data_IF_210799471077
#
_entry.id   IF_210799471077
#
_cell.length_a   1.000
_cell.length_b   1.000
_cell.length_c   1.000
_cell.angle_alpha   90.00
_cell.angle_beta   90.00
_cell.angle_gamma   90.00
#
_symmetry.space_group_name_H-M   'P 1'
#
loop_
_entity.id
_entity.type
_entity.pdbx_description
1 polymer ?
#
# COMPACT_ATOMS: atom_id res chain seq x y z
N UNK A 1 -24.19 32.45 -36.02
CA UNK A 1 -23.28 33.31 -35.58
C UNK A 1 -22.68 32.16 -34.31
N UNK A 2 -21.64 31.61 -34.30
CA UNK A 2 -21.72 30.74 -32.94
C UNK A 2 -20.13 31.35 -32.41
N UNK A 3 -20.66 31.26 -30.64
CA UNK A 3 -20.06 31.77 -30.14
C UNK A 3 -18.41 31.11 -29.90
N UNK A 4 -17.18 31.74 -29.45
CA UNK A 4 -16.39 30.69 -29.35
C UNK A 4 -16.26 29.64 -28.51
N UNK A 5 -16.23 28.79 -28.05
CA UNK A 5 -16.50 27.67 -26.74
C UNK A 5 -15.17 28.37 -25.82
N UNK A 6 -15.61 28.46 -24.65
CA UNK A 6 -15.21 29.33 -23.70
C UNK A 6 -13.86 28.73 -22.87
N UNK A 7 -12.84 29.55 -22.70
CA UNK A 7 -11.64 29.30 -22.68
C UNK A 7 -11.73 28.82 -21.35
N UNK A 8 -12.96 27.82 -20.44
CA UNK A 8 -12.48 27.52 -19.21
C UNK A 8 -11.66 26.68 -18.62
N UNK A 9 -11.24 26.84 -17.59
CA UNK A 9 -10.30 25.94 -17.24
C UNK A 9 -11.01 25.02 -16.19
N UNK A 10 -11.08 24.24 -16.58
CA UNK A 10 -11.45 22.38 -16.04
C UNK A 10 -10.68 21.68 -15.23
N UNK A 11 -11.22 21.24 -14.23
CA UNK A 11 -10.22 19.72 -13.74
C UNK A 11 -10.92 18.64 -14.27
N UNK A 12 -9.78 18.15 -14.76
CA UNK A 12 -10.16 16.57 -15.39
C UNK A 12 -9.35 16.17 -14.74
N UNK A 13 -10.24 15.00 -14.29
CA UNK A 13 -9.62 13.60 -13.16
C UNK A 13 -9.33 12.75 -14.28
N UNK A 14 -8.06 12.33 -14.04
CA UNK A 14 -7.14 10.95 -14.85
C UNK A 14 -6.62 9.87 -13.87
N UNK A 15 -6.29 8.68 -14.08
CA UNK A 15 -5.92 7.90 -13.35
C UNK A 15 -4.43 7.36 -13.68
N UNK A 16 -3.33 7.44 -12.91
CA UNK A 16 -2.21 7.32 -13.01
C UNK A 16 -1.68 5.94 -13.29
N UNK A 17 -0.86 6.07 -14.53
CA UNK A 17 -0.50 4.31 -15.14
C UNK A 17 0.73 3.83 -14.55
N UNK A 18 1.63 5.33 -13.56
CA UNK A 18 2.76 4.37 -12.71
C UNK A 18 2.30 3.30 -11.77
N UNK A 19 1.28 3.73 -11.10
CA UNK A 19 0.66 3.15 -10.06
C UNK A 19 -1.07 2.47 -10.36
N UNK A 20 -1.36 2.24 -11.38
CA UNK A 20 -2.51 1.64 -12.02
C UNK A 20 -2.30 0.23 -11.91
N UNK A 21 -2.66 -0.53 -10.28
CA UNK A 21 -3.18 -2.32 -10.81
C UNK A 21 -3.79 -2.85 -11.56
N UNK A 22 -4.79 -2.16 -12.66
CA UNK A 22 -5.60 -2.66 -13.37
C UNK A 22 -6.59 -3.47 -12.96
N UNK A 23 -7.08 -3.43 -11.52
CA UNK A 23 -7.59 -3.51 -10.82
C UNK A 23 -9.23 -3.87 -11.22
N UNK A 24 -9.30 -3.15 -12.31
CA UNK A 24 -11.20 -2.95 -12.56
C UNK A 24 -12.00 -1.97 -11.86
N UNK A 25 -11.61 -2.21 -10.24
CA UNK A 25 -12.77 -1.69 -9.39
C UNK A 25 -12.80 -0.01 -9.71
N UNK A 26 -12.18 0.87 -10.17
CA UNK A 26 -12.91 2.59 -10.67
C UNK A 26 -13.70 2.18 -12.04
N UNK A 27 -13.70 1.83 -12.66
CA UNK A 27 -14.55 1.29 -13.48
C UNK A 27 -15.71 0.90 -13.40
N UNK A 28 -15.91 -0.29 -12.60
CA UNK A 28 -17.11 -1.26 -12.08
C UNK A 28 -18.23 -0.13 -11.24
N UNK A 29 -17.41 0.59 -10.38
CA UNK A 29 -18.48 1.54 -9.56
C UNK A 29 -18.63 2.92 -9.99
N UNK A 30 -18.34 2.94 -11.52
CA UNK A 30 -18.35 4.35 -12.17
C UNK A 30 -20.11 4.57 -12.21
N UNK A 31 -20.87 5.37 -11.73
CA UNK A 31 -22.14 5.31 -11.82
C UNK A 31 -22.80 6.11 -13.36
N UNK A 32 -21.80 6.59 -13.55
CA UNK A 32 -22.05 7.66 -15.48
C UNK A 32 -21.22 7.09 -16.22
N UNK A 33 -20.53 5.82 -16.15
CA UNK A 33 -19.93 5.38 -16.96
C UNK A 33 -18.86 5.98 -17.85
N UNK A 34 -17.77 7.15 -16.96
CA UNK A 34 -16.51 7.52 -16.88
C UNK A 34 -15.71 7.20 -17.33
N UNK A 35 -15.39 5.73 -17.20
CA UNK A 35 -14.04 4.97 -16.87
C UNK A 35 -14.06 3.80 -17.68
N UNK A 36 -13.53 3.60 -18.73
CA UNK A 36 -12.86 2.44 -19.50
C UNK A 36 -11.60 2.18 -19.53
N UNK A 37 -11.00 1.11 -20.19
CA UNK A 37 -9.51 0.16 -20.02
C UNK A 37 -9.35 -0.10 -21.67
N UNK A 38 -8.03 -0.24 -21.89
CA UNK A 38 -7.33 -1.42 -22.52
C UNK A 38 -6.46 -2.27 -21.77
N UNK A 39 -5.77 -3.06 -22.46
CA UNK A 39 -5.11 -3.85 -21.98
C UNK A 39 -4.00 -3.29 -20.83
N UNK A 40 -3.90 -2.02 -21.19
CA UNK A 40 -2.45 -1.21 -20.52
C UNK A 40 -2.97 -0.23 -19.44
N UNK A 41 -4.57 0.12 -19.92
CA UNK A 41 -4.29 1.64 -19.04
C UNK A 41 -5.86 2.06 -18.92
N UNK A 42 -5.96 2.00 -17.74
CA UNK A 42 -7.37 2.99 -17.21
C UNK A 42 -7.52 4.09 -17.07
N UNK A 43 -8.53 4.67 -18.11
CA UNK A 43 -8.76 6.17 -18.63
C UNK A 43 -9.95 6.76 -18.05
N UNK A 44 -10.45 8.14 -18.16
CA UNK A 44 -11.49 8.91 -17.85
C UNK A 44 -12.09 9.86 -18.80
N UNK A 45 -13.25 9.72 -19.62
CA UNK A 45 -14.19 10.71 -20.28
C UNK A 45 -14.44 11.77 -19.43
N UNK A 46 -13.92 12.80 -19.45
CA UNK A 46 -13.99 14.24 -19.20
C UNK A 46 -15.38 14.66 -19.24
N UNK A 47 -16.31 14.77 -20.30
CA UNK A 47 -17.07 14.97 -21.23
C UNK A 47 -18.62 14.09 -20.52
N UNK A 48 -18.34 12.97 -19.80
CA UNK A 48 -18.75 11.70 -18.72
C UNK A 48 -18.69 11.80 -17.71
N UNK A 49 -17.41 12.77 -16.97
CA UNK A 49 -17.09 12.87 -15.60
C UNK A 49 -17.74 13.68 -15.02
N UNK A 50 -18.79 13.22 -13.79
CA UNK A 50 -19.88 14.13 -13.13
C UNK A 50 -19.21 14.77 -11.62
N UNK A 51 -17.53 14.29 -11.98
CA UNK A 51 -17.34 14.99 -10.26
C UNK A 51 -17.42 14.20 -8.84
N UNK A 52 -18.52 13.16 -9.15
CA UNK A 52 -19.12 12.38 -8.17
C UNK A 52 -18.00 11.85 -6.98
N UNK A 53 -16.52 11.45 -7.23
CA UNK A 53 -16.05 10.34 -6.34
C UNK A 53 -15.99 9.44 -5.89
N UNK A 54 -16.90 8.59 -6.19
CA UNK A 54 -17.06 7.32 -5.99
C UNK A 54 -16.02 6.50 -6.36
N UNK A 55 -15.19 6.23 -7.32
CA UNK A 55 -14.37 5.57 -7.42
C UNK A 55 -12.86 6.02 -6.91
N UNK A 56 -12.72 7.14 -6.64
CA UNK A 56 -11.75 7.45 -5.51
C UNK A 56 -11.72 6.31 -4.29
N UNK A 57 -12.89 6.17 -3.50
CA UNK A 57 -12.56 5.36 -2.13
C UNK A 57 -12.17 3.91 -2.25
N UNK A 58 -13.02 3.16 -3.41
CA UNK A 58 -12.21 1.81 -3.32
C UNK A 58 -10.78 1.66 -4.33
N UNK A 59 -10.43 2.50 -4.57
CA UNK A 59 -9.01 2.41 -5.56
C UNK A 59 -8.00 1.87 -4.36
N UNK A 60 -7.83 1.32 -4.65
CA UNK A 60 -6.57 0.13 -3.70
C UNK A 60 -4.73 1.15 -3.98
N UNK A 61 -4.70 2.18 -4.52
CA UNK A 61 -3.23 2.33 -4.98
C UNK A 61 -3.16 3.84 -4.85
N UNK A 62 -4.61 4.59 -4.60
CA UNK A 62 -5.22 5.71 -5.14
C UNK A 62 -4.41 6.69 -6.62
N UNK A 63 -4.36 5.24 -7.72
CA UNK A 63 -3.50 5.91 -9.27
C UNK A 63 -5.23 7.08 -10.16
N UNK A 64 -6.97 6.68 -9.39
CA UNK A 64 -7.60 7.49 -8.99
C UNK A 64 -7.57 8.76 -9.07
N UNK A 65 -6.77 9.04 -7.35
CA UNK A 65 -7.14 10.30 -6.97
C UNK A 65 -6.42 11.40 -7.63
N UNK A 66 -6.16 11.64 -8.85
CA UNK A 66 -5.38 12.27 -9.63
C UNK A 66 -6.07 13.03 -10.33
N UNK A 67 -5.46 14.46 -11.37
CA UNK A 67 -6.22 15.25 -11.81
C UNK A 67 -5.11 16.13 -12.21
N UNK A 68 -5.60 17.11 -13.33
CA UNK A 68 -5.10 18.15 -14.07
C UNK A 68 -5.92 19.33 -14.47
N UNK A 69 -5.15 20.77 -14.02
CA UNK A 69 -6.42 21.55 -14.41
C UNK A 69 -5.73 21.73 -16.11
N UNK A 70 -6.86 22.33 -16.94
CA UNK A 70 -6.42 22.34 -18.62
C UNK A 70 -7.41 23.21 -18.85
N UNK A 71 -7.41 23.98 -20.08
CA UNK A 71 -8.37 24.30 -20.83
C UNK A 71 -9.14 23.49 -21.42
N UNK A 72 -10.77 23.55 -21.30
CA UNK A 72 -11.63 22.92 -21.42
C UNK A 72 -10.92 22.26 -23.18
N UNK A 73 -11.09 22.99 -24.08
CA UNK A 73 -10.23 23.20 -25.35
C UNK A 73 -8.91 22.10 -25.61
N UNK A 74 -8.44 21.67 -24.48
CA UNK A 74 -7.20 21.20 -24.44
C UNK A 74 -7.33 20.10 -23.59
N UNK A 75 -8.57 19.45 -23.38
CA UNK A 75 -8.65 18.44 -22.27
C UNK A 75 -8.42 17.14 -22.87
N UNK A 76 -7.40 16.49 -22.17
CA UNK A 76 -6.75 14.94 -23.22
C UNK A 76 -7.96 14.05 -23.17
N UNK A 77 -7.50 13.77 -24.59
CA UNK A 77 -8.51 12.80 -25.36
C UNK A 77 -8.31 10.90 -24.82
N UNK A 78 -9.60 10.53 -24.85
CA UNK A 78 -8.84 8.97 -24.37
C UNK A 78 -8.23 8.31 -25.16
N UNK A 79 -7.71 8.28 -26.14
CA UNK A 79 -6.41 7.81 -26.70
C UNK A 79 -5.30 8.27 -26.17
N UNK A 80 -4.96 9.49 -25.85
CA UNK A 80 -3.65 10.06 -25.27
C UNK A 80 -3.78 9.65 -23.76
N UNK A 81 -4.61 9.34 -23.72
CA UNK A 81 -4.46 8.68 -21.96
C UNK A 81 -4.47 7.10 -21.62
N UNK A 82 -4.57 6.42 -22.89
CA UNK A 82 -3.93 5.05 -23.08
C UNK A 82 -3.01 4.46 -23.41
N UNK A 83 -2.08 6.33 -24.40
CA UNK A 83 -0.62 5.82 -24.69
C UNK A 83 0.26 6.44 -23.59
N UNK A 84 0.07 6.85 -22.43
CA UNK A 84 0.67 7.04 -21.54
C UNK A 84 1.15 5.69 -20.31
N UNK A 85 2.56 6.20 -19.97
CA UNK A 85 3.33 5.55 -19.08
C UNK A 85 3.62 5.83 -17.35
N UNK A 86 3.46 7.61 -17.98
CA UNK A 86 3.61 8.38 -16.72
C UNK A 86 2.39 9.37 -16.72
N UNK A 87 1.79 10.01 -15.89
CA UNK A 87 0.81 11.53 -15.84
C UNK A 87 1.48 12.71 -16.51
N UNK A 88 1.09 13.28 -17.51
CA UNK A 88 0.80 14.68 -17.81
C UNK A 88 1.97 15.40 -16.49
N UNK A 89 2.49 16.25 -16.52
CA UNK A 89 2.88 16.92 -15.38
C UNK A 89 2.17 18.22 -15.51
N UNK A 90 1.88 18.45 -13.81
CA UNK A 90 1.29 20.02 -14.03
C UNK A 90 1.05 21.43 -14.56
N UNK A 91 0.44 21.53 -15.31
CA UNK A 91 0.86 23.10 -15.92
C UNK A 91 0.41 24.06 -14.82
N UNK A 92 1.48 24.89 -14.99
CA UNK A 92 1.56 26.01 -13.77
C UNK A 92 0.13 26.79 -13.99
N UNK A 93 -0.26 27.42 -12.69
CA UNK A 93 -1.18 28.30 -12.79
C UNK A 93 -1.27 29.25 -13.09
N UNK A 94 -0.74 30.02 -13.49
CA UNK A 94 0.71 30.95 -14.39
C UNK A 94 0.51 31.06 -15.66
N UNK A 95 0.17 29.65 -16.07
CA UNK A 95 1.06 29.60 -17.35
C UNK A 95 -0.75 29.39 -17.92
N UNK A 96 -1.54 28.23 -17.03
CA UNK A 96 -2.88 28.40 -17.32
C UNK A 96 -3.69 29.47 -17.54
N UNK A 97 -3.33 30.17 -16.60
CA UNK A 97 -3.91 31.95 -16.63
C UNK A 97 -3.47 32.50 -17.87
N UNK A 98 -1.83 32.68 -18.49
CA UNK A 98 -1.65 32.94 -19.59
C UNK A 98 -2.26 32.39 -20.67
N UNK A 99 -2.73 31.18 -21.03
CA UNK A 99 -3.27 30.49 -21.74
C UNK A 99 -5.06 30.89 -21.77
N UNK A 100 -5.90 31.18 -20.56
CA UNK A 100 -6.75 31.21 -20.20
C UNK A 100 -7.67 32.66 -20.50
N UNK A 101 -6.59 33.53 -20.01
CA UNK A 101 -7.52 34.60 -19.74
C UNK A 101 -7.87 34.69 -18.18
N UNK A 102 -7.65 36.02 -17.93
CA UNK A 102 -7.91 35.94 -15.97
C UNK A 102 -9.46 35.96 -15.55
N UNK A 103 -8.91 34.35 -14.70
CA UNK A 103 -9.64 33.79 -13.80
C UNK A 103 -8.97 33.24 -12.80
N UNK A 104 -9.49 33.79 -11.64
CA UNK A 104 -8.92 33.28 -10.29
C UNK A 104 -8.81 31.39 -9.36
N UNK A 105 -7.81 31.60 -8.69
CA UNK A 105 -7.50 30.43 -7.90
C UNK A 105 -7.69 30.82 -6.36
N UNK A 106 -8.50 29.76 -5.13
CA UNK A 106 -7.87 30.15 -3.36
C UNK A 106 -7.54 28.40 -3.09
N UNK A 107 -6.66 28.47 -1.90
CA UNK A 107 -6.24 27.87 -1.43
C UNK A 107 -6.39 27.73 -0.14
N UNK A 108 -6.01 26.69 0.52
CA UNK A 108 -6.14 26.41 2.06
C UNK A 108 -4.52 24.95 2.44
N UNK A 109 -3.90 25.08 3.89
CA UNK A 109 -3.65 23.78 4.25
C UNK A 109 -4.15 23.49 5.27
N UNK A 110 -3.19 22.63 6.33
CA UNK A 110 -1.72 21.85 6.78
C UNK A 110 -1.75 20.98 7.81
N UNK A 111 -0.45 20.00 8.23
CA UNK A 111 0.07 18.21 8.95
C UNK A 111 1.05 18.39 9.54
N UNK A 112 1.54 17.25 10.29
CA UNK A 112 2.28 17.53 11.38
C UNK A 112 2.70 16.09 11.60
N UNK A 113 4.04 15.28 12.54
CA UNK A 113 4.20 14.00 12.68
C UNK A 113 4.37 13.84 14.52
N UNK A 114 4.95 12.40 14.98
CA UNK A 114 6.54 11.48 15.13
C UNK A 114 6.62 10.15 15.38
N UNK A 115 7.84 9.89 16.20
CA UNK A 115 7.89 8.42 16.39
C UNK A 115 8.93 8.10 18.22
N UNK A 116 9.36 6.91 18.25
CA UNK A 116 9.26 5.33 18.18
C UNK A 116 10.10 4.54 19.23
N UNK A 117 9.91 2.75 19.63
CA UNK A 117 11.21 1.99 20.30
C UNK A 117 10.77 0.82 20.64
N UNK A 118 11.39 -0.73 20.92
CA UNK A 118 12.64 -1.66 19.99
C UNK A 118 12.66 -2.81 20.71
N UNK A 119 13.07 -3.96 20.18
CA UNK A 119 13.22 -5.22 20.53
C UNK A 119 13.68 -6.59 19.26
N UNK A 120 14.52 -7.80 19.77
CA UNK A 120 15.30 -8.76 19.18
C UNK A 120 15.15 -9.71 18.49
N UNK A 121 16.11 -11.28 18.87
CA UNK A 121 16.48 -12.52 17.56
C UNK A 121 16.20 -13.88 17.58
N UNK A 122 16.12 -14.73 16.85
CA UNK A 122 16.24 -16.33 16.66
C UNK A 122 17.38 -17.14 15.53
N UNK A 123 17.15 -18.43 15.79
CA UNK A 123 17.99 -19.34 14.94
C UNK A 123 17.39 -20.56 14.37
N UNK A 124 17.53 -21.87 13.63
CA UNK A 124 18.91 -22.41 12.96
C UNK A 124 18.44 -23.75 11.93
N UNK A 125 18.77 -24.13 11.12
CA UNK A 125 18.50 -25.38 10.65
C UNK A 125 19.58 -26.38 9.85
N UNK A 126 19.31 -27.69 9.58
CA UNK A 126 19.95 -29.01 9.87
C UNK A 126 21.05 -29.40 8.69
N UNK A 127 21.14 -29.24 7.19
CA UNK A 127 21.43 -29.86 6.43
C UNK A 127 22.60 -30.42 5.95
N UNK A 128 23.96 -30.10 6.72
CA UNK A 128 24.80 -31.13 6.92
C UNK A 128 25.96 -30.26 6.45
N UNK A 129 25.32 -29.72 5.00
CA UNK A 129 26.12 -28.49 4.40
C UNK A 129 26.08 -27.41 5.53
N UNK A 130 26.66 -26.52 6.17
CA UNK A 130 26.80 -25.29 6.90
C UNK A 130 25.61 -24.35 6.22
N UNK A 131 24.66 -24.11 6.44
CA UNK A 131 23.76 -23.52 5.85
C UNK A 131 24.26 -21.83 5.80
N UNK A 132 24.15 -21.25 5.00
CA UNK A 132 24.98 -19.25 4.97
C UNK A 132 23.90 -19.40 5.56
N UNK A 133 23.98 -19.26 6.78
CA UNK A 133 23.20 -18.54 8.00
C UNK A 133 22.73 -16.91 7.99
N UNK A 134 21.59 -16.42 6.74
CA UNK A 134 21.53 -15.24 6.34
C UNK A 134 20.58 -14.82 7.40
N UNK A 135 20.06 -15.42 8.69
CA UNK A 135 19.92 -14.63 9.88
C UNK A 135 21.19 -14.08 10.58
N UNK A 136 22.04 -14.71 10.40
CA UNK A 136 23.48 -14.12 11.40
C UNK A 136 24.03 -13.46 10.32
N UNK A 137 23.65 -12.90 8.87
CA UNK A 137 23.88 -12.36 7.85
C UNK A 137 22.82 -11.02 8.49
N UNK A 138 21.90 -11.08 8.85
CA UNK A 138 21.26 -9.87 9.18
C UNK A 138 21.66 -8.46 9.66
N UNK A 139 21.19 -7.08 9.44
CA UNK A 139 21.78 -6.16 10.15
C UNK A 139 21.19 -6.18 11.63
N UNK A 140 22.18 -6.53 12.50
CA UNK A 140 21.39 -6.16 14.06
C UNK A 140 21.09 -4.87 14.37
N UNK A 141 21.73 -3.93 13.91
CA UNK A 141 21.35 -2.72 14.00
C UNK A 141 20.38 -2.14 12.72
N UNK A 142 19.46 -1.24 13.28
CA UNK A 142 18.94 -0.27 12.00
C UNK A 142 20.04 1.06 11.64
N UNK A 143 19.96 1.31 10.05
CA UNK A 143 20.49 2.11 9.51
C UNK A 143 20.54 3.47 10.49
N UNK A 144 21.56 4.03 10.87
CA UNK A 144 21.97 4.97 11.68
C UNK A 144 20.70 6.17 11.89
N UNK A 145 20.15 6.38 10.57
CA UNK A 145 18.80 7.20 9.86
C UNK A 145 17.61 7.09 9.97
N UNK A 146 17.66 5.38 10.20
CA UNK A 146 16.33 5.18 10.49
C UNK A 146 15.47 5.50 12.06
N UNK A 147 14.39 6.01 11.75
CA UNK A 147 13.67 6.10 13.37
C UNK A 147 13.77 4.76 14.69
N UNK A 148 13.35 5.28 15.91
CA UNK A 148 13.50 4.82 16.55
C UNK A 148 12.82 2.83 16.47
N UNK A 149 11.69 2.60 15.74
CA UNK A 149 10.65 1.48 15.99
C UNK A 149 10.26 0.81 17.15
N UNK A 150 8.81 1.41 17.16
CA UNK A 150 8.20 1.22 18.81
C UNK A 150 7.86 -0.83 18.10
N UNK A 151 7.71 -1.33 18.98
CA UNK A 151 7.60 -2.88 19.32
C UNK A 151 6.76 -3.26 21.14
N UNK A 152 6.58 -4.57 20.83
CA UNK A 152 5.78 -5.21 21.97
C UNK A 152 4.48 -4.26 22.51
N UNK A 153 3.70 -3.51 21.95
CA UNK A 153 3.05 -2.67 22.70
C UNK A 153 2.21 -3.56 22.77
N UNK A 154 1.52 -4.68 22.08
CA UNK A 154 0.63 -5.58 22.40
C UNK A 154 1.21 -7.15 22.45
N UNK A 155 0.90 -8.03 23.97
CA UNK A 155 1.88 -9.33 23.23
C UNK A 155 1.75 -9.89 24.75
N UNK A 156 2.27 -10.83 24.98
CA UNK A 156 2.90 -11.95 26.33
C UNK A 156 3.06 -11.18 27.72
N UNK A 157 3.56 -10.07 27.60
CA UNK A 157 4.19 -9.85 28.58
C UNK A 157 4.07 -8.19 28.92
N UNK A 158 2.51 -7.72 27.90
CA UNK A 158 2.26 -6.45 27.74
C UNK A 158 0.97 -6.21 28.63
N UNK A 159 0.39 -4.75 29.20
CA UNK A 159 -0.65 -4.83 30.32
C UNK A 159 -1.76 -5.06 29.64
N UNK A 160 -1.92 -4.72 28.19
CA UNK A 160 -2.96 -5.21 27.32
C UNK A 160 -2.05 -6.26 26.19
N UNK A 161 -2.86 -7.54 25.59
CA UNK A 161 -2.13 -8.98 25.63
C UNK A 161 -2.54 -8.49 24.19
N UNK A 162 -3.34 -7.83 23.43
CA UNK A 162 -4.01 -8.09 22.14
C UNK A 162 -4.40 -6.22 22.05
N UNK A 163 -4.69 -6.22 20.42
CA UNK A 163 -5.70 -5.18 19.93
C UNK A 163 -6.45 -5.86 19.14
N UNK A 164 -7.65 -5.23 18.89
CA UNK A 164 -8.22 -5.82 17.71
C UNK A 164 -8.73 -4.82 16.16
N UNK A 165 -8.01 -5.28 15.56
CA UNK A 165 -7.96 -4.35 13.56
C UNK A 165 -9.67 -4.99 13.22
N UNK A 166 -10.02 -4.16 12.61
CA UNK A 166 -11.15 -4.17 11.36
C UNK A 166 -10.80 -4.54 10.02
N UNK A 167 -11.30 -5.22 9.20
CA UNK A 167 -10.39 -5.70 7.99
C UNK A 167 -11.57 -4.18 6.94
N UNK A 168 -10.92 -3.54 6.58
CA UNK A 168 -11.04 -2.51 5.89
C UNK A 168 -11.02 -2.70 4.23
N UNK A 169 -10.46 -3.40 3.75
CA UNK A 169 -9.86 -4.31 2.65
C UNK A 169 -9.38 -5.86 2.58
N UNK A 170 -9.65 -6.49 1.62
CA UNK A 170 -9.46 -7.73 1.72
C UNK A 170 -9.30 -7.92 0.19
N UNK A 171 -8.55 -8.10 -0.79
CA UNK A 171 -7.79 -8.44 -2.33
C UNK A 171 -7.29 -9.44 -2.92
N UNK A 172 -7.65 -9.91 -3.55
CA UNK A 172 -6.33 -10.63 -3.80
C UNK A 172 -5.51 -10.58 -4.79
N UNK A 173 -4.15 -10.18 -5.45
CA UNK A 173 -3.26 -9.58 -6.01
C UNK A 173 -2.87 -10.65 -6.65
N UNK A 174 -3.24 -11.42 -7.21
CA UNK A 174 -2.80 -12.90 -7.98
C UNK A 174 -3.47 -13.21 -9.02
N UNK A 175 -3.22 -13.28 -10.43
CA UNK A 175 -4.53 -13.60 -11.41
C UNK A 175 -5.17 -15.02 -10.99
N UNK A 176 -6.23 -15.11 -11.57
CA UNK A 176 -7.06 -16.28 -10.83
C UNK A 176 -7.31 -17.64 -12.18
N UNK A 177 -5.95 -17.91 -11.66
CA UNK A 177 -5.96 -19.10 -13.15
C UNK A 177 -4.39 -20.17 -12.68
N UNK A 178 -4.00 -21.47 -13.31
CA UNK A 178 -3.01 -22.24 -13.40
C UNK A 178 -1.49 -20.90 -14.14
N UNK A 179 -1.17 -20.53 -13.69
CA UNK A 179 -0.19 -19.83 -13.59
C UNK A 179 1.07 -21.19 -13.77
N UNK A 180 1.77 -21.04 -14.42
CA UNK A 180 2.78 -22.03 -14.60
C UNK A 180 4.32 -22.26 -13.61
N UNK A 181 3.47 -23.31 -12.39
CA UNK A 181 4.12 -23.41 -11.38
C UNK A 181 3.11 -23.54 -10.12
N UNK A 182 1.68 -22.79 -10.49
CA UNK A 182 0.94 -23.05 -9.12
C UNK A 182 0.19 -21.97 -9.33
N UNK A 183 -1.39 -22.64 -8.78
CA UNK A 183 -2.18 -21.15 -7.94
C UNK A 183 -1.47 -20.65 -7.14
N UNK A 184 -1.10 -19.73 -7.14
CA UNK A 184 -0.71 -18.63 -6.08
C UNK A 184 -1.58 -17.64 -5.41
N UNK A 185 -2.25 -17.75 -4.63
CA UNK A 185 -3.42 -17.17 -4.12
C UNK A 185 -2.80 -16.39 -2.66
N UNK A 186 -2.63 -15.26 -3.19
CA UNK A 186 -2.13 -13.89 -2.36
C UNK A 186 -2.99 -12.81 -2.37
N UNK A 187 -3.37 -12.39 -1.26
CA UNK A 187 -3.60 -11.33 -0.61
C UNK A 187 -3.03 -10.28 -0.38
N UNK A 188 -3.64 -8.72 -0.54
CA UNK A 188 -3.11 -7.50 0.22
C UNK A 188 -4.36 -6.97 0.85
N UNK A 189 -4.43 -7.29 2.49
CA UNK A 189 -5.17 -7.15 3.26
C UNK A 189 -4.62 -5.56 3.94
N UNK A 190 -5.90 -5.25 3.98
CA UNK A 190 -6.00 -3.79 5.02
C UNK A 190 -6.70 -3.95 6.33
N UNK A 191 -5.77 -3.50 7.47
CA UNK A 191 -6.33 -3.38 8.81
C UNK A 191 -6.76 -1.95 9.60
N UNK A 192 -7.78 -2.00 10.32
CA UNK A 192 -7.91 -0.46 10.80
C UNK A 192 -7.53 -0.73 12.45
N UNK A 193 -7.34 0.25 12.59
CA UNK A 193 -7.30 0.02 14.36
C UNK A 193 -7.91 1.40 15.11
N UNK A 194 -8.64 1.98 14.10
CA UNK A 194 -9.78 3.41 14.50
C UNK A 194 -8.75 4.44 15.45
N UNK A 195 -9.26 4.50 16.72
CA UNK A 195 -8.65 5.52 17.77
C UNK A 195 -7.40 4.78 18.61
N UNK A 196 -7.20 3.44 18.59
CA UNK A 196 -6.17 2.87 19.09
C UNK A 196 -5.13 3.00 18.41
N UNK A 197 -4.07 3.82 18.98
CA UNK A 197 -2.89 4.61 18.49
C UNK A 197 -1.64 2.87 18.46
N UNK A 198 -1.81 2.30 17.01
CA UNK A 198 -0.70 1.47 16.58
C UNK A 198 -0.04 1.72 15.72
N UNK A 199 1.15 2.99 16.46
CA UNK A 199 2.57 3.28 15.51
C UNK A 199 3.60 2.22 14.54
N UNK A 200 3.46 2.22 13.58
CA UNK A 200 4.78 0.69 13.04
C UNK A 200 5.51 1.62 11.93
N UNK A 201 6.45 1.08 11.43
CA UNK A 201 7.33 1.92 10.27
C UNK A 201 7.47 0.41 9.36
N UNK A 202 8.05 1.35 7.75
CA UNK A 202 8.52 0.16 7.26
C UNK A 202 9.37 -0.68 7.53
N UNK A 203 9.32 -1.56 7.04
CA UNK A 203 10.05 -2.79 7.24
C UNK A 203 9.30 -3.81 8.61
N UNK A 204 8.72 -3.70 9.66
CA UNK A 204 8.08 -4.29 10.91
C UNK A 204 6.91 -5.14 10.21
N UNK A 205 6.66 -5.72 11.54
CA UNK A 205 5.67 -6.78 11.15
C UNK A 205 4.69 -6.88 12.74
N UNK A 206 3.77 -7.26 12.31
CA UNK A 206 2.70 -7.67 13.72
C UNK A 206 2.25 -8.85 12.98
N UNK A 207 1.69 -9.49 14.59
CA UNK A 207 1.81 -11.13 14.76
C UNK A 207 -0.22 -10.92 14.82
N UNK A 208 -0.72 -11.65 13.94
CA UNK A 208 -2.60 -11.80 14.23
C UNK A 208 -2.06 -13.25 14.84
N UNK A 209 -3.40 -13.40 15.69
CA UNK A 209 -4.18 -14.63 16.43
C UNK A 209 -5.09 -15.12 15.61
N UNK A 210 -4.87 -16.10 14.92
CA UNK A 210 -6.42 -17.09 14.30
C UNK A 210 -7.39 -17.16 14.89
N UNK A 211 -8.40 -17.46 15.09
CA UNK A 211 -9.84 -17.83 16.48
C UNK A 211 -9.99 -19.60 16.50
N UNK A 212 -9.45 -20.01 17.58
CA UNK A 212 -9.66 -21.08 17.64
C UNK A 212 -8.81 -22.01 18.32
N UNK A 213 -8.66 -23.54 18.23
CA UNK A 213 -7.77 -24.14 19.16
C UNK A 213 -7.15 -25.41 18.32
N UNK A 214 -6.17 -26.00 18.49
CA UNK A 214 -5.10 -27.05 18.24
C UNK A 214 -5.57 -28.21 18.39
N UNK A 215 -5.41 -28.99 17.73
CA UNK A 215 -5.19 -30.54 18.55
C UNK A 215 -5.15 -31.37 19.57
N UNK A 216 -4.72 -30.33 20.76
CA UNK A 216 -4.24 -30.10 22.07
C UNK A 216 -4.98 -29.27 22.84
N UNK A 217 -5.98 -28.78 22.13
CA UNK A 217 -7.38 -27.80 23.39
C UNK A 217 -6.59 -26.37 23.35
N UNK A 218 -5.01 -26.03 23.00
CA UNK A 218 -4.60 -24.94 23.25
C UNK A 218 -5.08 -23.70 22.05
N UNK A 219 -5.13 -22.45 22.12
CA UNK A 219 -5.30 -21.30 21.47
C UNK A 219 -4.28 -21.78 21.05
N UNK A 220 -4.81 -21.06 19.12
CA UNK A 220 -3.80 -20.73 18.19
C UNK A 220 -2.78 -19.86 18.45
N UNK A 221 -1.38 -20.06 18.31
CA UNK A 221 -0.23 -19.23 18.43
C UNK A 221 -0.55 -18.22 17.30
N UNK A 222 0.24 -16.98 17.45
CA UNK A 222 0.31 -15.88 16.57
C UNK A 222 1.08 -16.22 15.56
N UNK A 223 0.88 -15.70 14.24
CA UNK A 223 1.51 -15.70 13.03
C UNK A 223 1.75 -13.95 12.60
N UNK A 224 3.39 -14.52 12.34
CA UNK A 224 3.69 -12.78 11.85
C UNK A 224 3.75 -13.03 10.26
N UNK A 225 3.40 -11.47 10.35
CA UNK A 225 3.23 -10.84 8.89
C UNK A 225 4.37 -9.51 8.83
N UNK A 226 5.09 -9.58 7.56
CA UNK A 226 5.19 -8.22 7.16
C UNK A 226 4.67 -6.84 6.88
N UNK A 227 4.50 -5.96 7.51
CA UNK A 227 3.46 -4.63 7.04
C UNK A 227 4.13 -4.39 5.52
N UNK A 228 3.26 -3.74 5.32
CA UNK A 228 3.25 -3.83 3.50
C UNK A 228 2.97 -2.25 2.67
N UNK A 229 2.19 -1.69 4.42
CA UNK A 229 1.85 0.27 4.14
C UNK A 229 2.96 0.81 4.70
N UNK A 230 3.33 1.73 4.15
CA UNK A 230 4.12 3.03 4.65
C UNK A 230 3.62 3.14 6.47
N UNK A 231 4.21 3.39 7.60
CA UNK A 231 4.29 4.36 8.80
C UNK A 231 2.65 4.86 8.65
N UNK A 232 2.64 5.75 7.69
CA UNK A 232 1.31 6.44 8.08
C UNK A 232 -0.07 6.06 6.97
N UNK A 233 -0.09 4.72 7.17
CA UNK A 233 -1.11 3.69 6.71
C UNK A 233 -1.40 3.87 5.00
N UNK A 234 -1.65 3.26 4.66
CA UNK A 234 -2.35 3.26 3.10
C UNK A 234 -2.73 4.37 2.55
N UNK A 235 -3.07 5.11 3.13
CA UNK A 235 -3.80 6.19 3.30
C UNK A 235 -3.09 7.58 4.46
N UNK A 236 -2.50 8.48 4.04
CA UNK A 236 -1.54 9.08 4.88
C UNK A 236 -3.02 10.17 5.77
N UNK A 237 -2.37 9.46 7.20
CA UNK A 237 -3.62 10.37 8.16
C UNK A 237 -4.81 9.01 9.01
N UNK A 238 -4.62 8.03 8.20
CA UNK A 238 -5.15 6.73 8.86
C UNK A 238 -4.98 6.16 9.46
N UNK A 239 -4.69 5.63 10.44
CA UNK A 239 -4.85 4.36 11.68
C UNK A 239 -4.77 2.91 11.37
N UNK A 240 -4.45 2.65 9.68
CA UNK A 240 -4.70 1.51 9.12
C UNK A 240 -3.23 1.06 8.86
N UNK A 241 -3.23 -0.17 8.33
CA UNK A 241 -1.76 -0.69 7.60
C UNK A 241 -2.15 -2.23 6.67
N UNK A 242 -1.02 -2.04 5.65
CA UNK A 242 -1.29 -3.47 4.89
C UNK A 242 -0.64 -4.87 5.52
N UNK A 243 -0.95 -5.92 4.93
CA UNK A 243 -0.01 -7.02 4.76
C UNK A 243 -0.50 -7.39 3.93
N UNK A 244 0.63 -8.68 2.82
CA UNK A 244 0.81 -9.12 1.86
C UNK A 244 0.60 -10.80 2.54
N UNK A 245 -0.48 -11.29 2.19
CA UNK A 245 -0.36 -12.73 2.36
C UNK A 245 -0.66 -13.77 1.74
N UNK A 246 0.05 -14.53 0.99
CA UNK A 246 -0.21 -16.42 0.88
C UNK A 246 -0.93 -17.12 1.27
N UNK A 247 -1.68 -17.51 0.74
CA UNK A 247 -2.55 -18.63 1.68
C UNK A 247 -1.60 -19.75 1.44
N UNK A 248 -1.23 -20.68 2.50
CA UNK A 248 -0.67 -21.66 2.60
C UNK A 248 -1.24 -22.80 2.35
N UNK A 249 -1.51 -23.85 1.30
CA UNK A 249 -2.56 -25.02 0.80
C UNK A 249 -1.38 -26.23 0.40
N UNK A 250 -0.64 -26.08 0.80
CA UNK A 250 1.33 -26.98 0.71
C UNK A 250 1.90 -26.89 2.00
N UNK A 251 2.55 -28.06 2.86
CA UNK A 251 3.03 -28.18 3.88
C UNK A 251 4.98 -28.28 3.15
N UNK A 252 5.68 -28.08 3.92
CA UNK A 252 7.15 -28.35 4.01
C UNK A 252 7.85 -29.65 3.00
N UNK A 253 7.00 -30.56 2.56
CA UNK A 253 7.18 -31.47 2.18
C UNK A 253 6.29 -31.65 1.05
N UNK A 254 5.48 -30.74 0.37
CA UNK A 254 4.68 -30.67 -0.63
C UNK A 254 2.98 -31.89 -0.21
N UNK A 255 3.30 -32.01 0.72
CA UNK A 255 1.66 -32.68 1.28
C UNK A 255 0.58 -31.21 1.60
N UNK A 256 -0.75 -31.40 0.68
CA UNK A 256 -1.75 -30.58 1.12
C UNK A 256 -2.21 -30.09 2.51
N UNK A 257 -1.77 -29.04 2.37
CA UNK A 257 -2.82 -28.62 4.05
C UNK A 257 -3.27 -27.20 4.13
N UNK A 258 -4.88 -27.06 4.97
CA UNK A 258 -4.79 -25.69 4.97
C UNK A 258 -4.21 -25.20 6.26
N UNK A 259 -3.17 -24.18 5.59
CA UNK A 259 -2.33 -23.27 6.73
C UNK A 259 -3.03 -22.54 7.14
N UNK A 260 -3.28 -22.88 8.90
CA UNK A 260 -4.16 -22.03 9.58
C UNK A 260 -4.63 -20.24 9.77
N UNK A 261 -3.14 -19.88 9.76
CA UNK A 261 -3.46 -18.44 9.91
C UNK A 261 -3.38 -17.71 8.48
N UNK A 262 -3.07 -18.06 7.24
CA UNK A 262 -2.81 -17.40 5.84
C UNK A 262 -4.41 -17.95 5.47
N UNK A 263 -4.70 -19.08 5.52
CA UNK A 263 -6.02 -19.32 5.18
C UNK A 263 -7.05 -18.61 5.89
N UNK A 264 -7.44 -17.99 7.38
CA UNK A 264 -8.02 -17.43 8.10
C UNK A 264 -8.10 -15.99 7.52
N UNK A 265 -7.11 -15.53 7.55
CA UNK A 265 -6.91 -14.18 6.96
C UNK A 265 -7.28 -13.66 5.47
N UNK A 266 -6.77 -14.66 4.49
CA UNK A 266 -7.28 -14.72 3.04
C UNK A 266 -8.95 -14.89 3.17
N UNK A 267 -9.37 -15.27 4.04
CA UNK A 267 -10.94 -16.06 3.84
C UNK A 267 -11.58 -14.49 5.12
N UNK A 268 -10.87 -13.84 5.34
CA UNK A 268 -11.82 -12.26 5.68
C UNK A 268 -12.41 -11.45 4.82
N UNK A 269 -13.55 -11.26 5.72
CA UNK A 269 -14.32 -10.13 4.54
C UNK A 269 -14.33 -8.15 5.08
N UNK A 270 -14.94 -7.55 4.47
CA UNK A 270 -15.05 -6.34 5.02
C UNK A 270 -15.88 -6.16 6.49
N UNK A 271 -15.23 -5.99 7.19
CA UNK A 271 -15.98 -5.14 8.34
C UNK A 271 -15.78 -6.53 9.42
N UNK A 272 -14.92 -7.77 8.78
CA UNK A 272 -14.72 -8.73 10.43
C UNK A 272 -13.77 -8.07 10.78
N UNK A 273 -13.66 -8.91 12.87
CA UNK A 273 -12.88 -8.25 13.65
C UNK A 273 -11.26 -9.23 13.36
N UNK A 274 -9.80 -8.94 13.74
CA UNK A 274 -9.19 -10.16 13.83
C UNK A 274 -8.18 -9.45 15.35
N UNK A 275 -7.70 -10.12 15.79
CA UNK A 275 -6.80 -10.24 17.05
C UNK A 275 -5.32 -9.90 17.02
N UNK A 276 -4.59 -8.84 17.03
CA UNK A 276 -3.60 -8.79 16.53
C UNK A 276 -2.65 -8.43 17.61
N UNK A 277 -1.34 -8.28 17.53
CA UNK A 277 0.52 -8.28 18.78
C UNK A 277 1.25 -7.78 17.58
N UNK A 278 2.13 -6.91 18.85
CA UNK A 278 2.96 -6.17 18.46
C UNK A 278 3.01 -4.96 18.67
N UNK A 279 3.87 -4.35 17.56
CA UNK A 279 4.51 -4.51 16.55
C UNK A 279 5.77 -5.36 16.79
N UNK A 280 6.81 -5.78 15.50
CA UNK A 280 7.73 -6.32 16.02
C UNK A 280 9.03 -5.87 15.28
N UNK A 281 10.24 -6.07 14.91
CA UNK A 281 11.26 -5.64 14.08
C UNK A 281 11.84 -4.48 14.53
N UNK A 282 13.08 -4.44 14.39
CA UNK A 282 13.81 -2.92 14.25
C UNK A 282 15.04 -3.13 13.96
N UNK A 283 15.88 -4.23 13.45
CA UNK A 283 16.85 -3.83 12.27
C UNK A 283 16.59 -3.90 11.04
N UNK A 284 15.33 -4.20 10.01
CA UNK A 284 15.26 -4.29 8.83
C UNK A 284 14.56 -2.73 8.66
N UNK A 285 14.68 -1.69 9.34
CA UNK A 285 14.11 -0.54 9.23
C UNK A 285 14.43 0.79 7.81
N UNK A 286 13.59 1.34 7.44
CA UNK A 286 13.68 2.51 6.60
C UNK A 286 14.91 3.26 6.48
N UNK A 287 15.84 3.67 6.33
CA UNK A 287 16.81 5.27 6.64
C UNK A 287 16.00 6.29 6.27
N UNK A 288 15.64 7.42 7.10
CA UNK A 288 14.78 8.54 7.03
C UNK A 288 16.30 9.64 6.39
N UNK A 289 17.20 9.62 6.16
CA UNK A 289 18.48 10.32 5.64
C UNK A 289 18.31 10.32 3.65
N UNK A 290 17.98 11.33 3.08
CA UNK A 290 16.88 11.70 1.56
C UNK A 290 17.95 10.96 1.05
N UNK A 291 19.50 11.32 0.88
CA UNK A 291 20.78 10.82 0.17
C UNK A 291 20.69 9.08 -0.10
N UNK A 292 20.45 8.21 1.04
CA UNK A 292 20.51 7.00 1.24
C UNK A 292 20.20 6.44 -0.10
N UNK A 293 20.95 5.30 -0.80
CA UNK A 293 20.58 4.42 -1.48
C UNK A 293 19.80 3.16 -1.34
N UNK A 294 18.81 2.96 -1.54
CA UNK A 294 18.60 1.87 -0.50
C UNK A 294 18.29 0.45 -2.09
N UNK A 295 18.73 -1.22 -2.08
CA UNK A 295 18.71 -2.01 -3.02
C UNK A 295 17.78 -2.78 -2.12
N UNK A 296 16.95 -3.19 -2.38
CA UNK A 296 15.69 -4.55 -2.03
C UNK A 296 15.77 -5.47 -3.23
N UNK A 297 16.10 -6.82 -2.34
CA UNK A 297 15.77 -7.96 -3.06
C UNK A 297 15.04 -8.60 -2.24
N UNK A 298 13.31 -9.24 -3.20
CA UNK A 298 13.08 -9.78 -2.42
C UNK A 298 12.32 -11.28 -3.36
N UNK A 299 11.69 -11.83 -2.42
CA UNK A 299 10.81 -12.95 -3.41
C UNK A 299 9.33 -13.00 -2.88
N UNK A 300 8.23 -13.25 -3.48
CA UNK A 300 6.93 -13.69 -3.19
C UNK A 300 6.62 -12.24 -2.25
N UNK A 301 5.99 -13.11 -0.61
CA UNK A 301 5.54 -12.29 0.21
C UNK A 301 6.36 -11.16 0.80
N UNK A 302 7.46 -11.37 0.32
CA UNK A 302 8.99 -10.61 0.90
C UNK A 302 8.48 -9.49 0.29
N UNK A 303 7.95 -9.18 -0.71
CA UNK A 303 7.96 -7.97 -1.74
C UNK A 303 7.13 -7.09 -0.25
N UNK A 304 6.26 -7.35 0.94
CA UNK A 304 5.57 -6.43 1.48
C UNK A 304 6.69 -5.16 2.53
N UNK A 305 7.19 -5.24 2.88
CA UNK A 305 8.29 -4.33 3.12
C UNK A 305 9.08 -3.68 2.19
N UNK A 306 8.98 -3.88 1.12
CA UNK A 306 9.52 -2.99 0.10
C UNK A 306 8.50 -2.08 -0.19
N UNK A 307 7.28 -2.68 -0.51
CA UNK A 307 6.45 -1.82 -1.01
C UNK A 307 6.12 -0.95 0.49
N UNK A 308 6.26 -1.13 1.39
CA UNK A 308 6.07 0.04 2.61
C UNK A 308 7.28 1.13 2.81
N UNK A 309 8.75 0.59 1.82
CA UNK A 309 9.89 1.38 1.85
C UNK A 309 9.62 2.37 0.47
N UNK A 310 9.09 1.95 -0.41
CA UNK A 310 9.02 1.70 -1.57
C UNK A 310 7.98 3.18 -1.83
N UNK A 311 6.69 3.23 -1.09
CA UNK A 311 5.87 4.14 -0.99
C UNK A 311 6.04 5.16 0.02
N UNK A 312 6.49 5.12 1.16
CA UNK A 312 7.59 5.82 2.16
C UNK A 312 8.44 6.99 1.30
N UNK A 313 9.21 6.36 0.59
CA UNK A 313 10.02 7.07 -0.60
C UNK A 313 9.26 8.10 -1.35
N UNK A 314 8.33 7.42 -1.67
CA UNK A 314 7.79 8.18 -2.74
C UNK A 314 6.99 9.39 -2.32
N UNK A 315 5.81 9.06 -0.75
CA UNK A 315 5.34 10.06 -0.15
C UNK A 315 6.70 11.33 0.21
N UNK A 316 7.74 10.59 0.57
CA UNK A 316 8.76 11.94 1.06
C UNK A 316 9.19 12.81 -0.41
N UNK A 317 9.32 12.01 -1.55
CA UNK A 317 9.81 12.59 -2.45
C UNK A 317 8.61 13.81 -2.90
N UNK A 318 7.12 13.70 -3.05
CA UNK A 318 5.88 14.62 -3.62
C UNK A 318 5.92 15.55 -2.21
N UNK A 319 6.31 15.39 -0.75
CA UNK A 319 6.26 16.38 -0.49
C UNK A 319 7.92 17.73 0.27
N UNK A 320 8.78 17.23 -1.25
CA UNK A 320 9.60 17.95 -1.49
C UNK A 320 10.97 17.78 -0.40
N UNK A 321 10.46 17.25 1.01
CA UNK A 321 11.78 17.21 1.87
C UNK A 321 13.00 16.06 1.25
N UNK A 322 13.18 15.85 -0.07
CA UNK A 322 13.58 14.59 -0.79
C UNK A 322 14.63 15.04 -1.63
N UNK A 323 15.91 15.25 -1.14
CA UNK A 323 17.14 15.11 -1.78
C UNK A 323 17.83 14.46 -2.48
N UNK A 324 17.96 13.85 -3.81
CA UNK A 324 18.60 13.25 -4.67
C UNK A 324 18.93 11.66 -4.38
N UNK A 325 18.68 10.98 -3.71
CA UNK A 325 18.74 9.78 -3.34
C UNK A 325 17.99 8.77 -4.24
N UNK A 326 18.21 7.82 -4.51
CA UNK A 326 18.38 6.63 -5.50
C UNK A 326 17.43 5.34 -4.69
N UNK A 327 16.22 4.66 -5.36
CA UNK A 327 16.22 3.17 -5.68
C UNK A 327 16.44 2.86 -6.76
#
# INVERSE_FOLDING_TARGET
MNAPAEAAVIKQHLIDPEICIRCNTCESICPVGAITHDSNNYVVDVDKCNWCNDCISPCPTGSIDNYRKVLRIKAYSLEEQLGWEELPAEIPSSELAAMAGDVAVETLSDAETVEEATAPEPANDPSGQTPLNTSALGATLPPWSAAHAYTNLYGPKSAQKTVTATVTGNVRVTEVGKTAGGDYDTHHIVLDFGSMPFPVLEGQSIGVIPPGLDAKGKPHHARQYSIASPRNGERPGYNNLSLTIKRVLEDHTGQPVRGVGSNFMCDLKVGDRVEVIGPFGTSFLMPNHPRSSIVMICTGTGSAPMRAMTEWRRRLRASGKFEGGKL
#
